data_IF_204586365731
#
_entry.id   IF_204586365731
#
_cell.length_a   1.000
_cell.length_b   1.000
_cell.length_c   1.000
_cell.angle_alpha   90.00
_cell.angle_beta   90.00
_cell.angle_gamma   90.00
#
_symmetry.space_group_name_H-M   'P 1'
#
loop_
_entity.id
_entity.type
_entity.pdbx_description
1 polymer ?
#
# COMPACT_ATOMS: atom_id res chain seq x y z
N UNK A 1 6.61 2.60 -2.03
CA UNK A 1 6.67 2.91 -3.84
C UNK A 1 6.84 1.76 -4.54
N UNK A 2 7.39 1.87 -6.08
CA UNK A 2 7.33 0.70 -7.17
C UNK A 2 8.55 -0.49 -6.66
N UNK A 3 9.58 0.07 -6.39
CA UNK A 3 10.53 -1.12 -6.30
C UNK A 3 10.61 -1.25 -4.38
N UNK A 4 9.56 -1.56 -3.38
CA UNK A 4 9.42 -1.03 -2.08
C UNK A 4 8.30 -1.49 -1.79
N UNK A 5 8.17 -2.49 -0.33
CA UNK A 5 7.19 -2.75 0.47
C UNK A 5 7.49 -1.90 1.92
N UNK A 6 6.49 -1.28 2.37
CA UNK A 6 6.91 -1.24 3.71
C UNK A 6 5.80 -1.54 4.53
N UNK A 7 5.64 -1.95 5.63
CA UNK A 7 4.84 -2.20 6.35
C UNK A 7 4.83 -1.99 8.50
N UNK A 8 3.99 -1.82 9.41
CA UNK A 8 3.95 -1.84 10.17
C UNK A 8 2.94 -2.85 11.07
N UNK A 9 3.29 -3.96 11.99
CA UNK A 9 2.20 -4.31 12.81
C UNK A 9 1.58 -3.74 13.64
N UNK A 10 0.39 -3.50 14.35
CA UNK A 10 0.02 -2.59 15.11
C UNK A 10 -0.82 -3.40 15.97
N UNK A 11 -0.96 -3.21 17.32
CA UNK A 11 -1.87 -3.55 18.40
C UNK A 11 -3.44 -2.15 18.43
N UNK A 12 -4.12 -2.74 17.96
CA UNK A 12 -5.18 -2.04 17.81
C UNK A 12 -5.83 -1.35 18.92
N UNK A 13 -5.63 -2.51 20.16
CA UNK A 13 -6.40 -2.10 21.52
C UNK A 13 -5.48 -0.74 22.34
N UNK A 14 -3.92 -0.33 22.04
CA UNK A 14 -3.28 0.42 22.59
C UNK A 14 -2.10 1.36 21.66
N UNK A 15 -2.64 1.44 20.11
CA UNK A 15 -2.06 1.83 18.73
C UNK A 15 -0.80 1.56 18.94
N UNK A 16 -0.35 0.64 19.76
CA UNK A 16 1.66 0.15 19.67
C UNK A 16 1.84 -0.56 18.79
N UNK A 17 3.32 0.27 18.08
CA UNK A 17 3.84 -0.81 17.11
C UNK A 17 4.28 -2.04 17.51
N UNK A 18 3.65 -2.90 16.97
CA UNK A 18 4.56 -4.22 17.53
C UNK A 18 5.89 -4.79 16.72
N UNK A 19 5.66 -4.53 15.25
CA UNK A 19 6.88 -4.61 14.49
C UNK A 19 6.75 -4.02 13.25
N UNK A 20 8.00 -3.21 12.56
CA UNK A 20 7.94 -2.61 11.31
C UNK A 20 8.94 -2.76 10.86
N UNK A 21 9.02 -3.20 9.06
CA UNK A 21 9.96 -2.92 8.28
C UNK A 21 9.99 -2.77 6.72
N UNK A 22 10.31 -3.18 5.97
CA UNK A 22 10.84 -2.62 4.45
C UNK A 22 11.30 -3.77 3.95
N UNK A 23 10.68 -4.23 2.44
CA UNK A 23 11.37 -5.13 1.87
C UNK A 23 11.37 -3.86 0.35
N UNK A 24 12.89 -3.91 0.35
CA UNK A 24 13.49 -3.00 -0.61
C UNK A 24 13.91 -3.25 -1.62
N UNK A 25 14.29 -2.48 -2.97
CA UNK A 25 14.75 -3.10 -4.47
C UNK A 25 14.02 -4.69 -4.76
N UNK A 26 12.61 -4.33 -5.02
CA UNK A 26 11.72 -5.62 -5.74
C UNK A 26 12.49 -5.38 -7.35
N UNK A 27 12.32 -6.51 -7.66
CA UNK A 27 12.70 -6.70 -9.15
C UNK A 27 14.13 -6.29 -9.51
N UNK A 28 15.09 -6.25 -8.68
CA UNK A 28 16.95 -6.43 -8.69
C UNK A 28 17.46 -7.28 -7.49
N UNK A 29 17.91 -7.04 -6.75
CA UNK A 29 18.39 -8.15 -5.42
C UNK A 29 17.94 -7.78 -4.18
N UNK A 30 16.85 -7.33 -4.16
CA UNK A 30 16.12 -7.33 -2.70
C UNK A 30 16.67 -7.27 -1.34
N UNK A 31 16.21 -6.23 -0.19
CA UNK A 31 16.42 -6.55 1.30
C UNK A 31 15.32 -6.22 2.15
N UNK A 32 15.79 -7.28 2.90
CA UNK A 32 14.74 -6.88 4.28
C UNK A 32 15.37 -6.25 4.96
N UNK A 33 14.60 -5.28 5.73
CA UNK A 33 14.81 -4.91 7.18
C UNK A 33 13.65 -5.12 7.79
N UNK A 34 13.67 -5.49 9.15
CA UNK A 34 12.79 -5.75 10.24
C UNK A 34 12.85 -5.54 11.43
N UNK A 35 12.05 -4.50 12.15
CA UNK A 35 12.59 -4.21 13.28
C UNK A 35 11.16 -4.14 14.22
N UNK A 36 11.44 -5.30 15.69
CA UNK A 36 10.61 -5.58 16.44
C UNK A 36 10.55 -4.57 17.73
N UNK A 37 9.15 -3.83 18.50
CA UNK A 37 9.27 -3.43 19.77
C UNK A 37 10.32 -3.60 20.93
N UNK A 38 10.78 -4.91 20.70
CA UNK A 38 11.58 -5.08 21.70
C UNK A 38 12.67 -4.89 21.26
N UNK A 39 13.49 -4.16 20.20
CA UNK A 39 13.92 -3.70 19.41
C UNK A 39 15.06 -4.96 19.12
N UNK A 40 14.79 -6.29 18.72
CA UNK A 40 15.27 -7.12 17.50
C UNK A 40 15.53 -6.57 15.88
N UNK A 41 16.60 -6.66 15.60
CA UNK A 41 16.67 -6.27 14.69
C UNK A 41 17.26 -7.57 13.32
N UNK A 42 16.61 -7.78 12.34
CA UNK A 42 16.85 -8.72 10.98
C UNK A 42 16.81 -7.60 10.02
N UNK A 43 18.24 -8.29 9.51
CA UNK A 43 18.55 -7.61 8.04
C UNK A 43 18.73 -9.02 7.23
N UNK A 44 18.86 -8.92 5.92
CA UNK A 44 18.42 -10.22 5.66
C UNK A 44 18.53 -10.12 3.48
N UNK A 45 19.38 -10.04 2.64
CA UNK A 45 19.76 -10.08 1.54
C UNK A 45 18.76 -10.97 1.05
N UNK A 46 16.79 -10.72 0.02
CA UNK A 46 16.17 -11.73 -0.20
C UNK A 46 16.12 -11.47 -1.72
N UNK A 47 16.36 -12.25 -2.52
CA UNK A 47 15.62 -12.40 -4.21
C UNK A 47 14.16 -11.80 -3.75
N UNK A 48 13.41 -10.65 -3.96
CA UNK A 48 12.35 -10.69 -4.62
C UNK A 48 12.13 -9.84 -5.84
N UNK A 49 11.67 -11.43 -6.81
CA UNK A 49 11.42 -10.91 -8.35
C UNK A 49 10.19 -10.07 -8.16
N UNK A 50 9.62 -10.14 -7.68
CA UNK A 50 8.08 -9.64 -7.53
C UNK A 50 7.61 -9.10 -5.98
N UNK A 51 6.62 -8.54 -6.02
CA UNK A 51 5.62 -8.41 -4.76
C UNK A 51 5.29 -9.07 -4.28
N UNK A 52 5.15 -10.33 -4.61
CA UNK A 52 4.39 -11.48 -3.92
C UNK A 52 5.74 -12.43 -2.71
N UNK A 53 6.95 -12.35 -3.49
CA UNK A 53 8.07 -12.91 -2.77
C UNK A 53 8.56 -12.07 -1.85
N UNK A 54 8.67 -10.67 -1.78
CA UNK A 54 8.54 -9.37 -1.13
C UNK A 54 7.52 -9.68 0.46
N UNK A 55 6.04 -10.22 0.13
CA UNK A 55 5.36 -10.02 1.03
C UNK A 55 5.38 -11.56 1.44
N UNK A 56 5.65 -12.07 1.01
CA UNK A 56 6.20 -13.94 1.53
C UNK A 56 7.89 -13.25 2.69
N UNK A 57 8.47 -13.33 2.27
CA UNK A 57 9.36 -12.75 3.13
C UNK A 57 9.13 -11.97 4.51
N UNK A 58 8.51 -10.76 4.16
CA UNK A 58 7.53 -10.11 5.24
C UNK A 58 6.91 -10.87 6.33
N UNK A 59 6.06 -12.21 5.62
CA UNK A 59 4.65 -13.34 6.51
C UNK A 59 6.39 -13.92 7.21
N UNK A 60 7.46 -14.30 6.95
CA UNK A 60 8.53 -15.34 7.32
C UNK A 60 8.66 -14.81 8.79
N UNK A 61 9.02 -12.96 7.98
CA UNK A 61 9.80 -12.46 9.43
C UNK A 61 8.65 -12.23 10.52
N UNK A 62 7.42 -11.76 10.31
CA UNK A 62 6.80 -11.78 11.23
C UNK A 62 6.72 -12.94 12.14
N UNK A 63 6.59 -14.12 11.94
CA UNK A 63 6.42 -15.70 12.23
C UNK A 63 7.08 -16.49 12.41
N UNK A 64 9.02 -15.71 12.20
CA UNK A 64 9.40 -17.15 12.11
C UNK A 64 10.94 -15.92 12.63
N UNK A 65 11.94 -17.07 13.72
CA UNK A 65 13.16 -17.07 13.87
C UNK A 65 13.35 -15.74 15.13
N UNK A 66 13.90 -14.91 14.98
CA UNK A 66 14.22 -14.04 16.22
C UNK A 66 13.28 -12.88 15.95
N UNK A 67 13.03 -12.59 14.72
CA UNK A 67 12.11 -11.11 14.51
C UNK A 67 10.89 -11.84 14.82
N UNK A 68 10.06 -12.68 14.78
CA UNK A 68 8.67 -12.79 15.06
C UNK A 68 8.04 -12.25 16.62
N UNK A 69 6.87 -12.00 15.83
CA UNK A 69 6.44 -11.20 16.79
C UNK A 69 5.00 -11.47 16.85
N UNK A 70 4.04 -12.35 15.93
CA UNK A 70 2.94 -13.89 16.04
C UNK A 70 3.52 -15.34 15.92
N UNK A 71 2.47 -15.57 15.92
CA UNK A 71 2.78 -17.03 15.71
C UNK A 71 2.12 -17.66 14.88
N UNK A 72 0.94 -17.11 14.25
CA UNK A 72 0.37 -17.46 12.67
C UNK A 72 -0.28 -16.36 12.12
N UNK A 73 -0.29 -16.12 10.81
CA UNK A 73 -0.92 -15.25 10.08
C UNK A 73 -2.61 -14.48 10.70
N UNK A 74 -3.20 -16.01 11.01
CA UNK A 74 -4.76 -15.66 11.69
C UNK A 74 -4.60 -14.93 12.25
N UNK A 75 -3.81 -14.60 13.42
CA UNK A 75 -3.90 -13.54 14.43
C UNK A 75 -3.83 -11.71 14.22
N UNK A 76 -4.31 -11.86 12.21
CA UNK A 76 -3.94 -10.27 11.31
C UNK A 76 -5.83 -10.31 11.53
N UNK A 77 -6.20 -9.23 12.40
CA UNK A 77 -7.37 -9.02 12.27
C UNK A 77 -8.17 -8.21 11.33
N UNK A 78 -6.82 -7.47 10.54
CA UNK A 78 -7.50 -6.40 9.16
C UNK A 78 -5.86 -6.27 8.71
N UNK A 79 -6.16 -5.35 7.39
CA UNK A 79 -4.95 -4.95 6.83
C UNK A 79 -5.47 -3.67 6.06
N UNK A 80 -4.72 -2.42 6.82
CA UNK A 80 -4.89 -1.06 6.22
C UNK A 80 -3.78 -0.68 4.78
N UNK A 81 -4.65 -0.30 3.37
CA UNK A 81 -3.30 -0.13 2.63
C UNK A 81 -3.06 1.25 2.29
N UNK A 82 -2.13 1.80 1.93
CA UNK A 82 -1.92 3.29 1.74
C UNK A 82 -1.71 3.53 0.01
N UNK A 83 -2.67 4.06 -0.88
CA UNK A 83 -2.51 4.47 -2.05
C UNK A 83 -2.14 5.52 -2.41
N UNK A 84 -1.51 5.58 -3.56
CA UNK A 84 -1.22 7.30 -4.06
C UNK A 84 -2.29 8.25 -4.80
N UNK A 85 -2.52 7.33 -5.68
CA UNK A 85 -3.51 8.15 -6.50
C UNK A 85 -4.96 6.99 -6.50
N UNK A 86 -6.04 7.98 -5.93
CA UNK A 86 -7.49 7.48 -5.82
C UNK A 86 -8.66 8.56 -7.01
N UNK A 87 -8.07 9.18 -8.12
CA UNK A 87 -8.52 10.11 -8.33
C UNK A 87 -9.80 10.74 -7.94
N UNK A 88 -10.75 11.26 -8.77
CA UNK A 88 -12.17 11.27 -8.39
C UNK A 88 -13.19 10.36 -8.20
N UNK A 89 -12.59 8.82 -8.12
CA UNK A 89 -13.29 7.70 -8.01
C UNK A 89 -13.20 7.39 -6.22
N UNK A 90 -12.12 7.40 -5.69
CA UNK A 90 -11.62 6.96 -4.42
C UNK A 90 -11.72 7.88 -3.09
N UNK A 91 -12.68 8.95 -2.74
CA UNK A 91 -12.75 10.06 -2.14
C UNK A 91 -12.53 9.65 -0.96
N UNK A 92 -12.88 8.23 0.10
CA UNK A 92 -12.63 8.02 1.21
C UNK A 92 -11.97 6.31 1.27
N UNK A 93 -12.09 5.89 2.87
CA UNK A 93 -11.56 4.19 2.52
C UNK A 93 -12.26 3.48 2.61
N UNK A 94 -11.98 2.89 1.50
CA UNK A 94 -12.70 1.71 0.75
C UNK A 94 -12.11 -0.05 1.13
N UNK A 95 -13.16 -0.81 1.41
CA UNK A 95 -13.23 -2.17 1.27
C UNK A 95 -12.54 -2.48 0.29
N UNK A 96 -10.99 -3.22 -0.01
CA UNK A 96 -10.77 -4.17 -0.73
C UNK A 96 -11.64 -5.01 -1.75
N UNK A 97 -11.82 -5.33 -2.23
CA UNK A 97 -12.22 -6.43 -3.71
C UNK A 97 -11.56 -6.39 -4.58
N UNK A 98 -11.58 -7.67 -5.67
CA UNK A 98 -11.32 -7.44 -7.01
C UNK A 98 -11.15 -6.82 -7.37
N UNK A 99 -12.68 -6.13 -7.95
CA UNK A 99 -12.92 -4.81 -8.57
C UNK A 99 -12.74 -3.66 -8.22
N UNK A 100 -11.72 -3.63 -6.68
CA UNK A 100 -11.32 -2.86 -6.07
C UNK A 100 -9.88 -2.19 -6.66
N UNK A 101 -9.37 -3.35 -6.28
CA UNK A 101 -8.03 -3.51 -7.19
C UNK A 101 -8.01 -3.52 -8.54
N UNK A 102 -8.24 -4.11 -9.23
CA UNK A 102 -8.53 -3.95 -10.86
C UNK A 102 -8.59 -2.12 -11.53
N UNK A 103 -9.76 -1.39 -10.29
CA UNK A 103 -9.72 0.03 -10.63
C UNK A 103 -8.61 0.80 -10.58
N UNK A 104 -7.74 0.83 -8.99
CA UNK A 104 -6.78 1.05 -8.59
C UNK A 104 -5.39 1.18 -9.26
N UNK A 105 -5.06 -0.26 -10.18
CA UNK A 105 -4.73 -0.59 -11.41
C UNK A 105 -4.81 0.55 -12.80
N UNK A 106 -5.83 0.33 -13.46
CA UNK A 106 -6.63 1.53 -14.24
C UNK A 106 -6.00 3.17 -14.00
N UNK A 107 -6.07 3.55 -12.56
CA UNK A 107 -5.80 4.76 -11.95
C UNK A 107 -4.11 4.74 -12.37
N UNK A 108 -3.24 3.58 -12.89
CA UNK A 108 -1.64 3.83 -13.04
C UNK A 108 -1.57 4.76 -14.24
N UNK A 109 -2.68 5.18 -15.14
CA UNK A 109 -2.32 6.23 -16.26
C UNK A 109 -2.17 7.94 -15.51
N UNK A 110 -2.79 8.09 -14.50
CA UNK A 110 -2.35 9.03 -13.95
C UNK A 110 -1.00 9.15 -12.07
N UNK A 111 -1.06 7.78 -12.42
CA UNK A 111 0.47 7.71 -11.32
C UNK A 111 1.06 6.29 -11.45
N UNK A 112 1.80 6.42 -12.91
CA UNK A 112 1.91 4.83 -13.51
C UNK A 112 3.51 4.35 -12.88
N UNK A 113 4.23 5.32 -11.67
CA UNK A 113 5.33 4.62 -11.19
C UNK A 113 4.60 4.18 -9.61
N UNK A 114 3.35 4.40 -9.00
CA UNK A 114 2.85 4.05 -8.18
C UNK A 114 1.79 3.16 -8.34
N UNK A 115 0.77 3.49 -8.69
CA UNK A 115 -0.20 2.61 -8.73
C UNK A 115 -0.48 1.03 -8.95
N UNK A 116 0.97 0.88 -10.11
CA UNK A 116 0.57 -0.80 -10.20
C UNK A 116 1.06 -1.78 -9.61
N UNK A 117 2.50 -0.98 -8.80
CA UNK A 117 2.76 -1.46 -7.60
C UNK A 117 1.79 -1.86 -6.56
N UNK A 118 0.98 -0.87 -5.87
CA UNK A 118 0.19 -0.92 -5.47
C UNK A 118 -1.14 -1.83 -5.53
N UNK A 119 -1.15 -2.41 -6.60
CA UNK A 119 -2.45 -3.40 -7.07
C UNK A 119 -1.87 -4.15 -6.86
N UNK A 120 -0.32 -4.54 -7.62
CA UNK A 120 0.60 -5.85 -7.46
C UNK A 120 0.94 -6.51 -5.63
N UNK A 121 0.67 -5.18 -4.64
CA UNK A 121 1.24 -5.81 -3.45
C UNK A 121 -0.05 -5.75 -3.20
N UNK A 122 -1.16 -5.65 -3.57
CA UNK A 122 -2.47 -5.99 -2.90
C UNK A 122 -3.27 -7.32 -3.71
N UNK A 123 -2.83 -7.38 -4.24
CA UNK A 123 -3.33 -9.11 -4.87
C UNK A 123 -2.14 -9.92 -4.04
N UNK A 124 -0.88 -10.16 -3.77
CA UNK A 124 -0.53 -10.70 -3.22
C UNK A 124 -0.62 -10.65 -1.70
N UNK A 125 -1.08 -9.77 -0.86
CA UNK A 125 -1.71 -9.76 0.59
C UNK A 125 -3.45 -10.21 0.38
N UNK A 126 -3.78 -9.99 -0.70
CA UNK A 126 -4.85 -10.47 -0.93
C UNK A 126 -5.00 -12.30 -0.98
N UNK A 127 -3.81 -12.64 -1.82
CA UNK A 127 -3.55 -14.19 -1.81
C UNK A 127 -3.56 -14.90 -0.70
N UNK A 128 -2.61 -14.10 0.18
CA UNK A 128 -1.92 -14.75 1.68
C UNK A 128 -3.38 -14.45 2.61
N UNK A 129 -4.07 -13.83 3.00
CA UNK A 129 -5.02 -13.48 3.88
C UNK A 129 -6.26 -13.28 2.92
N UNK A 130 -6.75 -14.52 2.68
CA UNK A 130 -7.77 -14.24 1.75
C UNK A 130 -9.43 -14.00 2.35
N UNK A 131 -8.80 -14.24 3.93
CA UNK A 131 -10.30 -14.00 4.78
C UNK A 131 -10.09 -12.68 5.43
N UNK A 132 -9.06 -11.87 5.57
CA UNK A 132 -8.80 -10.89 6.40
C UNK A 132 -9.51 -9.53 6.13
N UNK A 133 -10.44 -8.79 6.38
CA UNK A 133 -11.02 -7.61 5.53
C UNK A 133 -9.62 -6.79 5.49
N UNK A 134 -9.58 -6.30 4.49
CA UNK A 134 -8.62 -5.07 3.74
C UNK A 134 -9.50 -4.01 3.64
N UNK A 135 -8.83 -2.61 3.73
CA UNK A 135 -9.18 -1.39 3.03
C UNK A 135 -7.79 -0.80 2.30
N UNK A 136 -8.37 0.38 1.66
CA UNK A 136 -7.88 0.90 1.36
C UNK A 136 -7.69 2.64 1.46
N UNK A 137 -6.85 3.72 1.77
CA UNK A 137 -7.17 5.18 1.51
C UNK A 137 -6.01 5.76 0.67
N UNK A 138 -6.35 6.53 0.54
CA UNK A 138 -5.75 7.05 -0.93
C UNK A 138 -5.33 8.65 0.12
N UNK A 139 -4.23 8.98 -0.72
CA UNK A 139 -3.49 10.58 -0.52
C UNK A 139 -4.41 11.24 -0.90
N UNK A 140 -4.70 11.15 -2.14
CA UNK A 140 -5.83 12.23 -2.84
C UNK A 140 -7.02 12.39 -1.99
N UNK A 141 -7.67 11.39 -1.19
CA UNK A 141 -9.10 11.56 -0.44
C UNK A 141 -8.74 12.81 0.14
N UNK A 142 -8.31 13.32 1.26
CA UNK A 142 -8.12 14.84 1.86
C UNK A 142 -8.67 15.99 0.83
N UNK A 143 -8.09 16.26 -0.43
CA UNK A 143 -7.73 17.05 -1.17
C UNK A 143 -9.53 16.78 -1.94
N UNK A 144 -10.19 15.95 -1.85
CA UNK A 144 -11.32 16.14 -2.96
C UNK A 144 -12.42 17.07 -2.43
N UNK A 145 -12.22 18.00 -1.40
CA UNK A 145 -13.07 18.98 -1.31
C UNK A 145 -12.34 20.41 -1.82
N UNK A 146 -11.45 20.17 -2.37
CA UNK A 146 -11.12 21.39 -3.27
C UNK A 146 -11.79 21.51 -4.64
N UNK A 147 -12.76 23.06 -4.51
CA UNK A 147 -13.73 23.34 -5.48
C UNK A 147 -12.84 23.41 -6.69
N UNK A 148 -13.81 23.39 -7.72
CA UNK A 148 -13.14 23.24 -9.06
C UNK A 148 -12.47 24.46 -10.22
N UNK A 149 -13.00 25.59 -9.39
CA UNK A 149 -12.05 26.53 -9.53
C UNK A 149 -10.78 26.97 -9.01
N UNK A 150 -10.01 25.84 -8.36
CA UNK A 150 -8.84 25.99 -7.72
C UNK A 150 -7.83 24.56 -8.17
N UNK A 151 -8.64 23.51 -8.45
CA UNK A 151 -8.06 22.58 -8.96
C UNK A 151 -8.03 22.67 -10.68
N UNK A 152 -8.40 23.31 -11.06
CA UNK A 152 -9.05 23.10 -12.70
C UNK A 152 -7.47 24.21 -12.95
N UNK A 153 -6.77 23.38 -14.10
CA UNK A 153 -5.81 24.67 -15.36
C UNK A 153 -6.62 24.93 -16.13
N UNK A 154 -5.81 26.23 -16.60
CA UNK A 154 -6.28 26.68 -17.52
C UNK A 154 -5.69 26.33 -19.28
N UNK A 155 -6.28 24.72 -19.33
CA UNK A 155 -6.45 24.10 -20.07
C UNK A 155 -7.90 24.22 -20.75
N UNK A 156 -8.11 23.39 -22.15
CA UNK A 156 -9.22 23.04 -22.58
C UNK A 156 -10.09 22.32 -21.75
N UNK A 157 -11.21 22.66 -21.18
CA UNK A 157 -12.46 22.25 -20.54
C UNK A 157 -12.20 20.50 -20.86
N UNK A 158 -12.48 20.00 -22.31
CA UNK A 158 -12.36 18.86 -22.88
C UNK A 158 -11.04 17.82 -21.98
N UNK A 159 -10.17 18.59 -21.87
CA UNK A 159 -9.15 17.48 -20.89
C UNK A 159 -8.88 17.59 -19.65
N UNK A 160 -9.39 18.18 -18.80
CA UNK A 160 -10.49 18.03 -17.62
C UNK A 160 -11.45 16.26 -17.81
N UNK A 161 -12.39 16.41 -19.13
CA UNK A 161 -13.74 15.56 -19.08
C UNK A 161 -13.26 14.42 -19.50
N UNK A 162 -12.00 14.70 -20.30
CA UNK A 162 -11.67 13.02 -21.17
C UNK A 162 -10.43 12.52 -20.15
N UNK A 163 -9.38 13.16 -19.91
CA UNK A 163 -8.10 12.34 -19.48
C UNK A 163 -7.93 13.30 -18.23
N UNK A 164 -8.86 13.49 -17.05
CA UNK A 164 -8.90 13.75 -15.82
C UNK A 164 -7.72 15.16 -15.18
N UNK A 165 -7.55 15.31 -16.49
CA UNK A 165 -6.71 16.10 -16.22
C UNK A 165 -6.96 18.04 -14.83
N UNK A 166 -6.40 17.98 -13.90
CA UNK A 166 -6.88 18.73 -12.48
C UNK A 166 -5.59 18.21 -11.99
N UNK A 167 -5.60 19.38 -10.61
CA UNK A 167 -4.86 19.66 -9.52
C UNK A 167 -4.99 18.40 -8.62
N UNK A 168 -4.16 17.79 -8.21
CA UNK A 168 -4.95 16.30 -7.19
C UNK A 168 -3.98 16.69 -6.16
N UNK A 169 -4.33 16.61 -4.81
CA UNK A 169 -3.22 16.98 -3.56
C UNK A 169 -3.03 15.12 -3.38
N UNK A 170 -1.68 15.20 -2.28
CA UNK A 170 -1.08 14.02 -2.20
C UNK A 170 -0.76 14.31 -0.09
N UNK A 171 -0.28 13.01 0.16
CA UNK A 171 -0.11 13.04 1.41
C UNK A 171 -1.26 13.02 2.12
N UNK A 172 -2.37 12.95 2.03
CA UNK A 172 -3.28 13.17 2.60
C UNK A 172 -4.55 12.15 3.42
N UNK A 173 -3.23 10.79 3.45
CA UNK A 173 -4.22 9.63 4.60
C UNK A 173 -3.35 10.11 5.81
#
# INVERSE_FOLDING_TARGET
GSSSLKYQLINMEDESVIAKGNCDRIGIDGHLSHKTASGVKVEKDCDFPTHAEAFSCLVEALTTGEGAVISSMDEISAVGHRVVQGAEVFTKTTLVTDEIIEKIDELRELAPVHNHGHALALWACRKILPNVPQVVVFDTAFHQTIPQKAFMYGFPYEDYEQFHVRKYGFHGT
#
